data_IF_368380250855
#
_entry.id   IF_368380250855
#
_cell.length_a   1.000
_cell.length_b   1.000
_cell.length_c   1.000
_cell.angle_alpha   90.00
_cell.angle_beta   90.00
_cell.angle_gamma   90.00
#
_symmetry.space_group_name_H-M   'P 1'
#
loop_
_entity.id
_entity.type
_entity.pdbx_description
1 polymer ?
#
# COMPACT_ATOMS: atom_id res chain seq x y z
N UNK A 1 18.82 -48.06 8.45
CA UNK A 1 19.85 -48.19 7.24
C UNK A 1 20.26 -47.07 7.11
N UNK A 2 21.46 -46.38 6.30
CA UNK A 2 22.33 -45.63 5.76
C UNK A 2 21.55 -43.93 6.19
N UNK A 3 22.05 -43.02 6.70
CA UNK A 3 22.77 -42.06 6.63
C UNK A 3 23.21 -41.62 5.21
N UNK A 4 23.07 -40.35 4.81
CA UNK A 4 24.27 -39.72 3.54
C UNK A 4 24.30 -38.59 4.05
N UNK A 5 25.46 -37.96 4.51
CA UNK A 5 25.66 -36.47 4.56
C UNK A 5 26.27 -36.03 3.42
N UNK A 6 26.07 -35.13 3.07
CA UNK A 6 26.88 -34.11 1.78
C UNK A 6 27.53 -33.26 2.17
N UNK A 7 28.95 -33.63 2.39
CA UNK A 7 30.11 -32.54 2.73
C UNK A 7 30.01 -31.52 1.97
N UNK A 8 30.10 -30.30 1.70
CA UNK A 8 29.62 -29.06 0.86
C UNK A 8 31.74 -28.81 1.15
N UNK A 9 32.31 -28.92 0.46
CA UNK A 9 33.81 -28.58 0.69
C UNK A 9 33.98 -26.99 -0.15
N UNK A 10 34.01 -25.82 0.19
CA UNK A 10 34.67 -24.64 0.26
C UNK A 10 35.98 -24.59 -0.15
N UNK A 11 36.87 -25.06 -1.42
CA UNK A 11 37.45 -24.61 -1.63
C UNK A 11 38.10 -23.11 -1.73
N UNK A 12 38.22 -22.72 -0.63
CA UNK A 12 39.33 -21.62 -0.98
C UNK A 12 40.25 -20.92 -1.59
N UNK A 13 40.09 -20.67 -2.83
CA UNK A 13 41.39 -20.61 -3.59
C UNK A 13 42.07 -19.01 -2.89
N UNK A 14 42.93 -18.75 -2.14
CA UNK A 14 43.90 -17.98 -1.96
C UNK A 14 44.66 -17.43 -3.17
N UNK A 15 44.05 -16.20 -4.32
CA UNK A 15 44.19 -15.47 -4.90
C UNK A 15 45.46 -14.70 -4.54
N UNK A 16 46.62 -15.00 -4.27
CA UNK A 16 47.60 -13.93 -4.17
C UNK A 16 48.00 -12.83 -5.23
N UNK A 17 47.66 -11.51 -5.78
CA UNK A 17 48.34 -10.71 -6.33
C UNK A 17 48.86 -9.39 -5.21
N UNK A 18 50.45 -9.63 -5.41
CA UNK A 18 51.50 -8.90 -4.42
C UNK A 18 51.06 -7.50 -4.94
N UNK A 19 51.21 -6.40 -3.98
CA UNK A 19 51.73 -5.15 -4.04
C UNK A 19 52.98 -4.85 -2.96
N UNK A 20 53.83 -5.04 -3.19
CA UNK A 20 55.12 -5.21 -1.77
C UNK A 20 54.80 -3.48 -1.74
N UNK A 21 54.14 -3.17 -0.66
CA UNK A 21 54.38 -1.90 0.13
C UNK A 21 54.76 -2.15 1.69
N UNK A 22 56.16 -1.69 2.60
CA UNK A 22 56.64 -1.75 3.36
C UNK A 22 55.63 -1.57 4.45
N UNK A 23 55.45 -2.65 5.66
CA UNK A 23 55.28 -2.12 7.63
C UNK A 23 54.09 -1.50 7.57
N UNK A 24 52.98 -2.68 7.97
CA UNK A 24 52.52 -2.76 9.52
C UNK A 24 52.18 -3.87 8.86
N UNK A 25 51.82 -4.96 9.85
CA UNK A 25 51.19 -5.95 9.89
C UNK A 25 49.83 -5.93 10.47
N UNK A 26 48.72 -5.35 9.36
CA UNK A 26 47.16 -5.64 10.10
C UNK A 26 47.02 -6.56 11.38
N UNK A 27 47.07 -5.59 12.36
CA UNK A 27 46.90 -6.06 13.62
C UNK A 27 45.45 -7.29 13.89
N UNK A 28 45.25 -8.55 13.85
CA UNK A 28 44.13 -9.05 14.28
C UNK A 28 43.53 -8.27 15.37
N UNK A 29 42.15 -8.20 15.05
CA UNK A 29 41.37 -7.10 15.84
C UNK A 29 41.10 -7.59 17.26
N UNK A 30 41.48 -6.82 18.31
CA UNK A 30 41.18 -7.61 19.64
C UNK A 30 40.26 -8.34 19.77
N UNK A 31 40.27 -9.46 20.50
CA UNK A 31 39.05 -10.20 20.84
C UNK A 31 38.40 -9.69 22.19
N UNK A 32 38.75 -8.90 23.02
CA UNK A 32 37.96 -8.35 24.02
C UNK A 32 37.21 -7.27 23.34
N UNK A 33 37.45 -6.08 22.05
CA UNK A 33 36.44 -5.42 21.47
C UNK A 33 35.42 -6.22 20.91
N UNK A 34 35.80 -7.20 20.26
CA UNK A 34 34.87 -8.17 19.72
C UNK A 34 33.66 -9.18 20.27
N UNK A 35 33.99 -9.20 21.59
CA UNK A 35 32.99 -9.72 22.72
C UNK A 35 32.53 -8.73 23.25
N UNK A 36 33.36 -7.66 23.64
CA UNK A 36 32.07 -6.13 24.04
C UNK A 36 31.40 -5.96 23.04
N UNK A 37 31.38 -5.68 21.46
CA UNK A 37 30.66 -6.00 20.30
C UNK A 37 29.20 -6.70 20.43
N UNK A 38 29.64 -8.15 20.97
CA UNK A 38 28.56 -8.88 20.68
C UNK A 38 27.66 -9.00 21.68
N UNK A 39 28.05 -8.02 23.41
CA UNK A 39 27.31 -8.39 24.71
C UNK A 39 26.56 -6.98 24.09
N UNK A 40 27.16 -6.06 23.59
CA UNK A 40 26.03 -4.72 23.39
C UNK A 40 25.04 -4.89 22.35
N UNK A 41 25.30 -6.38 21.16
CA UNK A 41 24.07 -6.56 20.42
C UNK A 41 23.07 -7.35 21.21
N UNK A 42 24.04 -8.05 22.25
CA UNK A 42 22.73 -8.95 22.97
C UNK A 42 22.07 -8.15 23.33
N UNK A 43 22.68 -7.06 24.41
CA UNK A 43 21.72 -6.15 25.80
C UNK A 43 21.07 -5.77 24.44
N UNK A 44 21.10 -4.72 23.30
CA UNK A 44 20.48 -4.07 22.43
C UNK A 44 18.67 -5.09 21.92
N UNK A 45 19.50 -6.02 21.76
CA UNK A 45 18.19 -7.15 21.39
C UNK A 45 17.09 -7.51 22.14
N UNK A 46 17.71 -7.77 23.47
CA UNK A 46 16.70 -7.88 24.70
C UNK A 46 16.17 -6.49 25.11
N UNK A 47 16.58 -5.41 24.89
CA UNK A 47 15.89 -4.45 24.94
C UNK A 47 14.78 -4.13 24.29
N UNK A 48 14.80 -4.48 22.73
CA UNK A 48 13.89 -4.44 22.13
C UNK A 48 12.62 -5.18 22.10
N UNK A 49 13.28 -6.49 22.60
CA UNK A 49 12.11 -7.30 22.81
C UNK A 49 11.36 -6.65 24.42
N UNK A 50 12.20 -6.36 25.21
CA UNK A 50 11.27 -5.88 26.12
C UNK A 50 10.14 -4.85 25.82
N UNK A 51 11.15 -3.84 24.91
CA UNK A 51 10.10 -2.54 24.34
C UNK A 51 9.04 -3.24 23.85
N UNK A 52 8.68 -3.84 22.58
CA UNK A 52 8.09 -4.39 22.28
C UNK A 52 6.58 -5.22 23.22
N UNK A 53 7.28 -5.71 24.42
CA UNK A 53 6.42 -6.55 25.37
C UNK A 53 5.83 -5.20 25.87
N UNK A 54 6.20 -4.40 26.60
CA UNK A 54 5.80 -3.34 26.98
C UNK A 54 5.11 -2.47 26.37
N UNK A 55 5.06 -2.13 24.68
CA UNK A 55 3.94 -1.64 24.13
C UNK A 55 2.68 -2.64 23.71
N UNK A 56 3.16 -4.03 23.32
CA UNK A 56 1.86 -5.25 23.65
C UNK A 56 1.33 -4.88 24.83
N UNK A 57 1.73 -4.28 25.89
CA UNK A 57 0.89 -4.29 27.10
C UNK A 57 0.31 -3.41 27.38
N UNK A 58 0.84 -1.84 27.22
CA UNK A 58 0.23 -0.53 27.30
C UNK A 58 -1.43 -0.66 25.81
N UNK A 59 -0.88 -1.31 24.95
CA UNK A 59 -2.08 -1.79 23.85
C UNK A 59 -3.30 -2.10 24.36
N UNK A 60 -3.12 -3.64 25.25
CA UNK A 60 -4.07 -4.35 25.64
C UNK A 60 -4.48 -3.36 27.04
N UNK A 61 -4.12 -2.42 27.33
CA UNK A 61 -4.78 -1.77 29.06
C UNK A 61 -5.54 -0.66 28.11
N UNK A 62 -5.21 -0.15 26.92
CA UNK A 62 -5.83 0.90 26.15
C UNK A 62 -7.31 0.19 25.96
N UNK A 63 -7.01 -0.78 25.23
CA UNK A 63 -8.51 -1.86 24.61
C UNK A 63 -9.40 -2.24 25.84
N UNK A 64 -8.64 -2.90 27.54
CA UNK A 64 -9.41 -2.68 28.55
C UNK A 64 -10.19 -1.55 28.73
N UNK A 65 -9.41 -0.50 28.64
CA UNK A 65 -9.84 1.12 29.35
C UNK A 65 -11.03 1.06 28.39
N UNK A 66 -11.25 1.13 27.08
CA UNK A 66 -12.25 1.31 26.29
C UNK A 66 -13.03 0.40 26.41
N UNK A 67 -13.09 -1.13 27.02
CA UNK A 67 -14.78 -1.42 27.68
C UNK A 67 -14.95 -1.44 29.00
N UNK A 68 -14.31 -0.97 29.55
CA UNK A 68 -14.82 -0.26 31.00
C UNK A 68 -15.47 0.49 30.66
N UNK A 69 -14.76 1.95 30.20
CA UNK A 69 -15.43 3.48 29.61
C UNK A 69 -17.29 2.83 29.30
N UNK A 70 -16.94 2.05 27.95
CA UNK A 70 -18.20 1.87 27.08
C UNK A 70 -19.23 1.07 28.45
N UNK A 71 -18.80 0.17 29.69
CA UNK A 71 -19.54 -0.03 30.62
C UNK A 71 -19.98 0.64 31.60
N UNK A 72 -19.51 2.03 31.76
CA UNK A 72 -19.98 3.52 32.66
C UNK A 72 -18.85 3.11 33.80
N UNK A 73 -17.56 1.84 33.95
CA UNK A 73 -16.81 1.69 34.74
C UNK A 73 -15.68 2.92 34.63
N UNK A 74 -15.65 2.68 36.72
CA UNK A 74 -13.78 3.39 36.44
C UNK A 74 -12.46 2.91 35.79
N UNK A 75 -11.91 4.11 35.64
CA UNK A 75 -10.58 3.42 34.53
C UNK A 75 -9.55 4.28 35.14
N UNK A 76 -9.39 4.75 36.04
CA UNK A 76 -8.30 5.85 36.80
C UNK A 76 -7.04 4.58 37.21
N UNK A 77 -7.77 3.23 37.90
CA UNK A 77 -6.04 2.69 38.01
C UNK A 77 -5.77 2.28 36.40
N UNK A 78 -6.35 1.60 35.70
CA UNK A 78 -6.03 1.05 34.20
C UNK A 78 -5.11 2.36 33.38
N UNK A 79 -5.53 3.68 33.42
CA UNK A 79 -5.08 4.78 33.51
C UNK A 79 -3.71 5.32 33.85
N UNK A 80 -3.26 5.04 35.04
CA UNK A 80 -2.20 5.10 35.85
C UNK A 80 -1.12 3.99 35.33
N UNK A 81 -1.87 2.58 35.01
CA UNK A 81 -0.79 1.23 34.84
C UNK A 81 -0.71 1.94 33.52
N UNK A 82 -1.40 2.54 32.48
CA UNK A 82 -0.98 2.79 31.09
C UNK A 82 -0.30 3.93 31.36
N UNK A 83 0.13 4.73 31.84
CA UNK A 83 1.02 6.46 32.08
C UNK A 83 2.25 5.54 32.40
N UNK A 84 2.21 4.58 33.45
CA UNK A 84 3.82 4.23 33.91
C UNK A 84 4.19 3.31 32.53
N UNK A 85 3.53 2.41 32.06
CA UNK A 85 3.97 1.51 31.20
C UNK A 85 4.43 2.68 29.96
N UNK A 86 3.98 3.71 29.44
CA UNK A 86 4.54 4.76 28.59
C UNK A 86 5.94 5.25 29.25
N UNK A 87 6.29 5.30 30.38
CA UNK A 87 7.37 6.00 30.84
C UNK A 87 8.40 5.17 30.91
N UNK A 88 8.05 3.57 31.06
CA UNK A 88 9.09 2.41 30.94
C UNK A 88 9.41 2.64 29.27
N UNK A 89 8.38 2.59 28.69
CA UNK A 89 9.11 2.70 27.07
C UNK A 89 9.94 4.26 26.84
N UNK A 90 9.91 4.96 27.28
CA UNK A 90 10.49 6.19 26.85
C UNK A 90 11.70 5.94 27.53
N UNK A 91 12.49 5.32 29.07
CA UNK A 91 13.00 4.59 29.38
C UNK A 91 14.08 3.91 28.62
N UNK A 92 13.32 3.00 28.10
CA UNK A 92 13.79 1.89 27.39
C UNK A 92 14.39 2.37 26.10
N UNK A 93 13.48 3.55 25.69
CA UNK A 93 14.34 4.13 24.40
C UNK A 93 15.44 5.26 24.54
N UNK A 94 15.44 5.47 25.70
CA UNK A 94 16.39 6.25 26.23
C UNK A 94 18.04 5.49 26.70
N UNK A 95 18.04 4.21 27.11
CA UNK A 95 18.86 3.47 26.93
C UNK A 95 18.70 2.32 25.21
N UNK A 96 18.07 2.20 24.61
CA UNK A 96 18.62 2.12 23.25
C UNK A 96 19.23 2.97 22.42
N UNK A 97 19.00 4.27 22.73
CA UNK A 97 20.13 5.35 22.32
C UNK A 97 21.27 5.49 22.75
N UNK A 98 21.75 5.16 24.03
CA UNK A 98 22.54 4.99 24.71
C UNK A 98 23.57 3.84 24.28
N UNK A 99 22.98 2.36 24.00
CA UNK A 99 23.44 1.14 24.22
C UNK A 99 24.17 1.64 22.34
N UNK A 100 22.89 2.08 21.41
CA UNK A 100 23.54 2.41 19.82
C UNK A 100 24.59 3.34 19.99
N UNK A 101 24.42 4.73 20.55
CA UNK A 101 26.00 5.42 20.74
C UNK A 101 27.03 3.97 20.98
N UNK A 102 27.49 3.39 21.99
CA UNK A 102 28.16 2.86 22.72
C UNK A 102 28.60 1.59 21.52
N UNK A 103 27.53 0.90 20.42
CA UNK A 103 28.05 0.08 19.26
C UNK A 103 28.80 1.04 18.41
N UNK A 104 28.09 2.03 18.06
CA UNK A 104 28.84 2.82 17.34
C UNK A 104 29.79 3.16 17.58
N UNK A 105 30.54 3.78 18.65
CA UNK A 105 32.10 3.95 18.68
C UNK A 105 32.77 2.87 18.62
N UNK A 106 32.49 1.55 19.33
CA UNK A 106 33.26 0.30 19.22
C UNK A 106 33.49 0.06 17.84
N UNK A 107 32.16 0.07 17.21
CA UNK A 107 32.58 -0.65 15.36
C UNK A 107 33.10 0.56 15.09
N UNK A 108 33.20 1.97 15.05
CA UNK A 108 33.92 2.94 14.34
C UNK A 108 36.09 2.53 14.90
N UNK A 109 35.97 2.14 16.25
CA UNK A 109 37.15 1.66 16.56
C UNK A 109 37.62 0.42 15.82
N UNK A 110 36.61 -0.74 15.85
CA UNK A 110 37.13 -2.00 15.12
C UNK A 110 37.51 -1.64 13.56
N UNK A 111 36.67 -0.64 12.79
CA UNK A 111 36.73 -0.51 11.30
C UNK A 111 38.44 0.26 11.26
N UNK A 112 38.33 0.93 12.18
CA UNK A 112 39.78 1.36 12.17
C UNK A 112 40.53 0.80 12.24
N UNK A 113 40.61 -0.88 13.20
CA UNK A 113 41.58 -1.46 12.82
C UNK A 113 41.82 -2.55 11.62
N UNK A 114 40.73 -2.24 10.67
CA UNK A 114 41.50 -3.31 9.46
C UNK A 114 40.63 -4.85 9.29
N UNK A 115 40.20 -5.61 10.38
CA UNK A 115 40.46 -7.07 10.74
C UNK A 115 39.39 -7.49 9.74
N UNK A 116 39.76 -8.14 8.90
CA UNK A 116 38.96 -9.13 8.15
C UNK A 116 37.60 -9.98 8.92
N UNK A 117 38.25 -10.42 10.13
CA UNK A 117 37.72 -11.20 11.36
C UNK A 117 35.49 -10.64 10.96
N UNK A 118 36.15 -9.08 11.40
CA UNK A 118 34.81 -8.58 11.73
C UNK A 118 34.02 -7.78 10.51
N UNK A 119 34.70 -7.60 9.29
CA UNK A 119 33.71 -8.24 8.38
C UNK A 119 32.72 -9.20 8.43
N UNK A 120 33.52 -10.66 8.31
CA UNK A 120 33.30 -11.53 8.05
C UNK A 120 31.86 -11.63 9.35
N UNK A 121 32.26 -11.61 10.95
CA UNK A 121 31.20 -11.37 11.85
C UNK A 121 30.25 -10.49 11.21
N UNK A 122 30.48 -9.26 10.78
CA UNK A 122 29.17 -8.12 9.78
C UNK A 122 28.66 -9.30 8.97
N UNK A 123 29.30 -9.83 7.99
CA UNK A 123 28.35 -10.75 7.19
C UNK A 123 27.43 -11.74 7.68
N UNK A 124 28.04 -12.10 8.84
CA UNK A 124 27.16 -12.97 9.24
C UNK A 124 26.02 -12.64 9.93
N UNK A 125 26.21 -11.55 10.81
CA UNK A 125 24.98 -10.73 11.62
C UNK A 125 24.39 -10.33 10.39
N UNK A 126 24.79 -9.74 9.24
CA UNK A 126 23.27 -9.19 8.35
C UNK A 126 22.81 -10.12 7.87
N UNK A 127 23.26 -11.36 7.23
CA UNK A 127 22.84 -13.13 7.17
C UNK A 127 21.78 -13.33 7.91
N UNK A 128 22.00 -13.67 9.19
CA UNK A 128 21.33 -13.86 10.43
C UNK A 128 19.87 -12.56 10.47
N UNK A 129 20.14 -11.61 10.33
CA UNK A 129 18.94 -10.54 9.98
C UNK A 129 18.06 -10.44 8.91
N UNK A 130 18.71 -11.05 7.64
CA UNK A 130 18.13 -11.38 6.24
C UNK A 130 17.10 -12.78 6.83
N UNK A 131 17.46 -13.58 6.65
CA UNK A 131 16.94 -14.80 8.00
C UNK A 131 15.68 -14.72 8.28
N UNK A 132 15.90 -13.91 9.34
CA UNK A 132 15.03 -13.43 10.39
C UNK A 132 13.63 -12.54 9.67
N UNK A 133 14.28 -11.60 9.03
CA UNK A 133 13.11 -11.12 8.40
C UNK A 133 12.26 -11.60 7.09
N UNK A 134 13.11 -12.75 6.35
CA UNK A 134 12.70 -13.55 5.49
C UNK A 134 12.00 -14.79 6.16
N UNK A 135 11.65 -15.22 7.60
CA UNK A 135 11.29 -15.87 8.19
C UNK A 135 9.67 -14.80 9.05
N UNK A 136 9.57 -13.47 8.88
CA UNK A 136 8.46 -12.49 9.14
C UNK A 136 7.72 -12.53 7.84
N UNK A 137 7.77 -12.59 6.72
CA UNK A 137 7.28 -12.28 5.58
C UNK A 137 6.92 -13.33 5.40
N UNK A 138 7.58 -14.45 5.40
CA UNK A 138 7.29 -15.88 5.14
C UNK A 138 5.67 -16.24 6.08
N UNK A 139 5.80 -15.87 7.45
CA UNK A 139 4.74 -15.25 8.63
C UNK A 139 3.31 -15.03 8.19
N UNK A 140 4.13 -13.80 7.24
CA UNK A 140 2.74 -12.61 7.05
C UNK A 140 2.21 -13.41 5.86
N UNK A 141 2.78 -13.94 5.16
CA UNK A 141 2.17 -14.43 3.82
C UNK A 141 1.04 -15.44 3.73
N UNK A 142 1.48 -15.98 4.95
CA UNK A 142 0.56 -17.44 5.16
C UNK A 142 -0.55 -16.95 5.96
N UNK A 143 -0.74 -15.97 6.61
CA UNK A 143 -1.66 -14.98 7.18
C UNK A 143 -2.26 -14.61 6.81
N UNK A 144 -2.13 -13.76 5.82
CA UNK A 144 -3.05 -13.33 4.40
C UNK A 144 -3.27 -14.22 3.73
N UNK A 145 -2.86 -15.46 2.92
CA UNK A 145 -3.49 -16.25 2.61
C UNK A 145 -4.42 -17.23 3.21
N UNK A 146 -4.46 -17.34 4.36
CA UNK A 146 -4.99 -17.77 5.54
C UNK A 146 -6.56 -16.76 5.54
N UNK A 147 -6.55 -15.69 5.54
CA UNK A 147 -7.16 -14.34 6.04
C UNK A 147 -8.28 -14.90 4.46
N UNK A 148 -7.56 -15.11 3.57
CA UNK A 148 -7.89 -15.00 1.51
C UNK A 148 -8.65 -16.45 1.89
N UNK A 149 -8.28 -17.15 2.20
CA UNK A 149 -9.37 -18.64 2.20
C UNK A 149 -10.25 -18.42 3.16
N UNK A 150 -10.42 -17.44 4.56
CA UNK A 150 -11.48 -17.38 5.47
C UNK A 150 -12.30 -16.85 4.74
N UNK A 151 -11.86 -15.67 4.29
CA UNK A 151 -12.79 -14.63 3.08
C UNK A 151 -13.53 -15.22 1.65
N UNK A 152 -12.69 -16.36 1.57
CA UNK A 152 -13.69 -16.67 0.36
C UNK A 152 -14.57 -18.04 0.90
N UNK A 153 -14.33 -18.29 1.99
CA UNK A 153 -15.51 -19.38 2.93
C UNK A 153 -16.04 -18.66 3.35
N UNK A 154 -16.60 -17.35 3.66
CA UNK A 154 -17.28 -16.86 4.26
C UNK A 154 -18.46 -15.84 3.11
N UNK A 155 -17.41 -16.10 1.55
CA UNK A 155 -18.18 -15.31 0.43
C UNK A 155 -19.09 -16.52 -0.04
N UNK A 156 -18.85 -17.86 0.07
CA UNK A 156 -19.04 -19.02 -0.11
C UNK A 156 -20.40 -19.17 0.13
N UNK A 157 -20.02 -19.23 1.37
CA UNK A 157 -20.90 -19.35 2.58
C UNK A 157 -22.32 -18.39 2.52
N UNK A 158 -21.95 -16.94 2.40
CA UNK A 158 -23.02 -16.10 2.06
C UNK A 158 -23.69 -15.88 0.60
N UNK A 159 -23.25 -16.99 -0.22
CA UNK A 159 -23.75 -17.28 -1.27
C UNK A 159 -24.25 -18.21 -1.30
N UNK A 160 -24.10 -19.16 -0.60
CA UNK A 160 -24.98 -20.44 -0.41
C UNK A 160 -26.12 -20.39 0.17
N UNK A 161 -26.57 -19.60 1.01
CA UNK A 161 -27.61 -18.76 1.22
C UNK A 161 -28.88 -18.25 0.95
N UNK A 162 -28.46 -17.22 -0.82
CA UNK A 162 -29.29 -16.92 -1.37
C UNK A 162 -29.32 -17.53 -2.90
N UNK A 163 -29.93 -18.22 -3.33
CA UNK A 163 -30.13 -18.84 -4.76
C UNK A 163 -30.05 -17.95 -5.90
N UNK A 164 -29.04 -18.59 -6.69
CA UNK A 164 -28.79 -18.04 -8.44
C UNK A 164 -28.54 -16.78 -8.25
N UNK A 165 -27.16 -16.78 -8.07
CA UNK A 165 -26.37 -15.42 -8.90
C UNK A 165 -26.71 -15.34 -10.29
N UNK A 166 -27.73 -14.73 -10.95
CA UNK A 166 -27.59 -13.49 -12.30
C UNK A 166 -26.50 -12.79 -11.84
N UNK A 167 -26.05 -12.30 -12.59
CA UNK A 167 -25.57 -11.03 -12.86
C UNK A 167 -26.05 -9.81 -12.17
N UNK A 168 -26.04 -9.29 -10.95
CA UNK A 168 -26.52 -8.33 -10.35
C UNK A 168 -26.80 -7.09 -11.37
N UNK A 169 -27.32 -7.12 -12.63
CA UNK A 169 -27.97 -5.74 -13.10
C UNK A 169 -28.90 -5.39 -11.77
N UNK A 170 -28.42 -4.53 -10.81
CA UNK A 170 -28.71 -3.89 -10.26
C UNK A 170 -30.13 -3.22 -10.80
N UNK A 171 -31.51 -3.89 -9.99
CA UNK A 171 -32.61 -3.97 -10.24
C UNK A 171 -32.86 -2.40 -10.55
N UNK A 172 -32.81 -1.71 -11.59
CA UNK A 172 -33.12 -0.46 -11.81
C UNK A 172 -34.97 0.20 -11.90
N UNK A 173 -35.46 0.15 -10.96
CA UNK A 173 -36.55 0.62 -10.51
C UNK A 173 -37.90 -0.68 -11.46
N UNK A 174 -38.86 -0.59 -10.91
CA UNK A 174 -40.08 -1.53 -11.72
C UNK A 174 -40.54 -0.84 -13.09
N UNK A 175 -40.33 -1.70 -14.13
CA UNK A 175 -41.48 -0.78 -15.39
C UNK A 175 -42.50 -0.40 -14.85
N UNK A 176 -42.73 1.10 -15.30
CA UNK A 176 -43.82 1.89 -15.09
C UNK A 176 -45.36 0.69 -15.47
N UNK A 177 -46.26 0.49 -14.41
CA UNK A 177 -47.03 -0.46 -14.47
C UNK A 177 -48.07 0.15 -15.76
N UNK A 178 -48.11 -0.66 -17.07
CA UNK A 178 -49.19 -0.29 -17.80
C UNK A 178 -48.30 0.76 -19.16
N UNK A 179 -47.88 1.23 -19.41
CA UNK A 179 -47.38 1.99 -20.51
C UNK A 179 -45.76 1.76 -20.41
N UNK A 180 -45.75 1.78 -22.00
CA UNK A 180 -43.78 1.56 -22.78
C UNK A 180 -43.43 2.71 -22.05
N UNK A 181 -42.23 3.00 -21.59
CA UNK A 181 -41.22 4.05 -21.72
C UNK A 181 -40.99 4.39 -23.02
N UNK A 182 -40.86 6.05 -22.88
CA UNK A 182 -40.94 6.89 -24.35
C UNK A 182 -39.89 7.55 -25.07
N UNK A 183 -39.33 7.82 -25.84
CA UNK A 183 -38.13 8.00 -26.72
C UNK A 183 -37.94 9.24 -26.12
N UNK A 184 -39.06 9.73 -25.60
CA UNK A 184 -38.39 11.55 -24.47
C UNK A 184 -37.24 10.93 -23.23
N UNK A 185 -38.12 10.10 -22.35
CA UNK A 185 -38.03 9.36 -21.06
C UNK A 185 -36.37 9.58 -21.39
N UNK A 186 -36.20 8.51 -22.25
CA UNK A 186 -34.84 7.88 -22.35
C UNK A 186 -34.03 8.99 -23.09
N UNK A 187 -34.52 9.89 -23.88
CA UNK A 187 -33.67 11.16 -24.30
C UNK A 187 -33.08 11.74 -22.93
N UNK A 188 -33.72 12.30 -22.08
CA UNK A 188 -34.19 12.99 -21.43
C UNK A 188 -32.85 12.61 -19.91
N UNK A 189 -33.10 11.22 -19.82
CA UNK A 189 -31.87 10.36 -19.10
C UNK A 189 -30.45 10.61 -19.45
N UNK A 190 -30.32 10.87 -20.55
CA UNK A 190 -29.26 10.43 -21.44
C UNK A 190 -28.83 11.83 -21.27
N UNK A 191 -29.69 12.65 -21.62
CA UNK A 191 -29.09 13.89 -21.23
C UNK A 191 -28.56 14.63 -19.88
N UNK A 192 -29.50 14.11 -18.69
CA UNK A 192 -28.98 13.93 -17.96
C UNK A 192 -28.01 13.70 -17.33
N UNK A 193 -27.41 12.53 -17.97
CA UNK A 193 -26.05 11.64 -17.75
C UNK A 193 -25.12 12.45 -18.06
N UNK A 194 -25.53 12.94 -20.13
CA UNK A 194 -24.42 13.74 -19.88
C UNK A 194 -23.67 15.27 -19.42
N UNK A 195 -25.18 15.48 -19.00
CA UNK A 195 -24.46 17.06 -17.99
C UNK A 195 -23.79 16.42 -16.88
N UNK A 196 -23.95 15.51 -15.89
CA UNK A 196 -23.43 15.18 -14.64
C UNK A 196 -22.16 14.85 -15.34
N UNK A 197 -21.98 14.47 -16.24
CA UNK A 197 -20.44 13.53 -16.97
C UNK A 197 -19.98 15.34 -16.96
N UNK A 198 -19.94 15.71 -17.75
CA UNK A 198 -19.72 17.63 -18.12
C UNK A 198 -19.69 17.84 -16.25
N UNK A 199 -20.29 18.18 -15.80
CA UNK A 199 -20.50 18.72 -14.67
C UNK A 199 -19.26 17.85 -13.25
N UNK A 200 -18.85 16.57 -13.62
CA UNK A 200 -17.99 15.63 -13.02
C UNK A 200 -16.55 16.05 -13.83
N UNK A 201 -16.52 16.32 -14.98
CA UNK A 201 -15.83 16.02 -15.97
C UNK A 201 -15.23 14.45 -15.90
N UNK A 202 -16.43 13.71 -16.22
CA UNK A 202 -15.90 12.60 -16.75
C UNK A 202 -15.79 12.19 -17.91
N UNK A 203 -15.26 11.53 -18.82
CA UNK A 203 -15.25 10.92 -19.87
C UNK A 203 -15.40 9.16 -20.10
N UNK A 204 -15.72 8.77 -21.06
CA UNK A 204 -15.84 7.55 -20.86
C UNK A 204 -15.62 6.59 -20.29
N UNK A 205 -13.77 6.29 -20.81
CA UNK A 205 -12.73 5.69 -20.10
C UNK A 205 -13.02 5.84 -18.59
N UNK A 206 -13.88 6.30 -17.97
CA UNK A 206 -13.35 6.54 -16.62
C UNK A 206 -14.56 5.78 -16.20
N UNK A 207 -15.36 5.24 -16.56
CA UNK A 207 -16.71 4.73 -16.68
C UNK A 207 -16.29 3.23 -16.66
N UNK A 208 -15.30 2.48 -17.19
CA UNK A 208 -14.71 1.40 -16.76
C UNK A 208 -15.42 0.64 -17.40
N UNK A 209 -16.11 -0.75 -16.57
CA UNK A 209 -16.62 -1.68 -17.60
C UNK A 209 -18.03 -1.10 -17.89
N UNK A 210 -18.79 0.17 -17.24
CA UNK A 210 -19.80 0.39 -17.72
C UNK A 210 -20.05 1.43 -19.03
N UNK A 211 -18.29 2.07 -20.05
CA UNK A 211 -18.04 2.36 -21.17
C UNK A 211 -19.19 1.78 -22.15
N UNK A 212 -19.24 0.47 -21.80
CA UNK A 212 -20.26 -0.03 -23.19
C UNK A 212 -21.60 0.35 -22.94
N UNK A 213 -22.58 0.82 -21.72
CA UNK A 213 -23.77 1.53 -21.84
C UNK A 213 -24.40 2.34 -23.08
N UNK A 214 -23.16 3.36 -23.10
CA UNK A 214 -23.96 4.61 -23.71
C UNK A 214 -24.34 3.78 -25.59
N UNK A 215 -22.89 2.57 -25.98
CA UNK A 215 -23.70 2.00 -27.46
C UNK A 215 -24.35 0.91 -27.23
N UNK A 216 -25.09 0.58 -25.94
CA UNK A 216 -25.95 -0.58 -26.10
C UNK A 216 -27.13 0.44 -25.34
N UNK A 217 -27.18 1.65 -24.89
CA UNK A 217 -28.20 2.64 -25.10
C UNK A 217 -28.66 2.83 -26.37
N UNK A 218 -27.70 3.17 -27.43
CA UNK A 218 -27.76 3.02 -28.83
C UNK A 218 -28.38 2.59 -29.68
N UNK A 219 -28.02 1.43 -29.30
CA UNK A 219 -28.27 -0.02 -30.24
C UNK A 219 -30.07 -0.13 -29.65
N UNK A 220 -30.46 0.06 -28.53
CA UNK A 220 -32.14 -0.13 -27.89
C UNK A 220 -32.13 1.02 -28.71
N UNK A 221 -32.30 2.30 -28.66
CA UNK A 221 -33.03 3.59 -29.44
C UNK A 221 -33.12 3.17 -30.75
N UNK A 222 -31.80 2.19 -31.40
CA UNK A 222 -32.14 1.90 -32.93
C UNK A 222 -33.10 0.96 -33.22
N UNK A 223 -33.54 -0.15 -32.19
CA UNK A 223 -34.14 -1.12 -32.30
C UNK A 223 -35.85 -1.02 -32.17
N UNK A 224 -36.02 0.97 -31.49
CA UNK A 224 -37.39 0.94 -31.00
C UNK A 224 -37.29 0.34 -29.29
N UNK A 225 -36.84 -0.08 -28.96
CA UNK A 225 -36.76 -1.15 -27.55
C UNK A 225 -36.47 0.41 -26.54
N UNK A 226 -37.34 1.01 -26.31
CA UNK A 226 -37.51 2.21 -25.29
C UNK A 226 -37.44 1.71 -23.81
N UNK A 227 -37.55 0.27 -23.51
CA UNK A 227 -37.61 0.12 -22.34
C UNK A 227 -36.37 -0.46 -22.17
N UNK A 228 -35.60 -1.56 -22.71
CA UNK A 228 -34.10 -1.41 -22.34
C UNK A 228 -33.57 -0.15 -22.75
N UNK A 229 -33.87 0.66 -23.09
CA UNK A 229 -33.24 2.22 -23.37
C UNK A 229 -33.25 2.99 -22.12
N UNK A 230 -34.22 2.76 -21.80
CA UNK A 230 -34.84 3.07 -20.49
C UNK A 230 -34.16 2.93 -19.12
N UNK A 231 -33.65 1.45 -19.00
CA UNK A 231 -33.28 0.51 -18.06
C UNK A 231 -31.73 1.42 -18.04
N UNK A 232 -31.04 1.18 -19.26
CA UNK A 232 -29.85 1.40 -19.88
C UNK A 232 -29.23 2.65 -19.06
N UNK A 233 -30.14 3.58 -19.62
CA UNK A 233 -29.92 4.91 -19.51
C UNK A 233 -29.90 5.64 -17.64
N UNK A 234 -30.91 4.99 -17.04
CA UNK A 234 -30.78 4.72 -15.72
C UNK A 234 -29.76 4.44 -15.22
N UNK A 235 -29.40 2.79 -15.16
CA UNK A 235 -28.04 2.63 -15.04
C UNK A 235 -26.86 3.56 -15.61
N UNK A 236 -27.12 3.95 -16.46
CA UNK A 236 -26.10 5.33 -16.76
C UNK A 236 -25.79 6.45 -15.76
N UNK A 237 -26.66 6.92 -15.50
CA UNK A 237 -27.28 7.92 -14.69
C UNK A 237 -26.66 7.81 -13.71
N UNK A 238 -27.12 6.58 -12.67
CA UNK A 238 -26.74 6.04 -11.50
C UNK A 238 -25.39 5.49 -11.27
N UNK A 239 -24.36 5.55 -12.15
CA UNK A 239 -23.02 4.49 -12.11
C UNK A 239 -22.41 6.09 -12.31
N UNK A 240 -22.59 7.02 -13.17
CA UNK A 240 -22.10 8.61 -13.43
C UNK A 240 -22.39 8.90 -11.69
N UNK A 241 -23.43 9.09 -10.87
CA UNK A 241 -23.67 9.83 -9.72
C UNK A 241 -23.11 9.02 -8.68
N UNK A 242 -22.68 7.47 -8.37
CA UNK A 242 -21.91 6.72 -7.31
C UNK A 242 -20.60 6.89 -7.54
N UNK A 243 -20.24 7.61 -8.85
CA UNK A 243 -18.31 8.17 -8.96
C UNK A 243 -18.16 9.69 -8.03
N UNK A 244 -17.39 9.34 -7.48
CA UNK A 244 -16.96 10.39 -6.51
C UNK A 244 -15.38 10.65 -6.81
N UNK A 245 -15.50 11.82 -7.54
CA UNK A 245 -13.95 12.76 -7.55
C UNK A 245 -13.33 13.04 -6.75
N UNK A 246 -12.29 12.49 -6.46
CA UNK A 246 -12.08 12.31 -4.78
C UNK A 246 -10.22 12.49 -4.76
N UNK A 247 -9.39 12.23 -4.02
CA UNK A 247 -7.93 12.55 -4.15
C UNK A 247 -7.25 10.94 -4.88
N UNK A 248 -7.85 9.76 -4.33
CA UNK A 248 -7.68 8.78 -5.16
C UNK A 248 -7.80 8.28 -6.75
N UNK A 249 -9.32 8.87 -7.12
CA UNK A 249 -9.46 9.33 -8.44
C UNK A 249 -8.57 9.97 -9.13
N UNK A 250 -8.04 11.19 -8.79
CA UNK A 250 -7.64 11.91 -9.56
C UNK A 250 -6.40 11.23 -9.41
N UNK A 251 -5.72 11.26 -8.40
CA UNK A 251 -4.13 10.10 -8.35
C UNK A 251 -3.97 9.13 -9.33
N UNK A 252 -5.24 7.98 -9.48
CA UNK A 252 -5.07 7.23 -10.28
C UNK A 252 -5.62 7.38 -11.93
N UNK A 253 -5.85 8.44 -11.94
CA UNK A 253 -5.78 8.94 -13.40
C UNK A 253 -5.32 10.20 -13.78
N UNK A 254 -4.09 10.43 -13.09
CA UNK A 254 -2.94 11.35 -13.06
C UNK A 254 -1.55 10.15 -13.26
N UNK A 255 -1.56 9.00 -12.90
CA UNK A 255 -0.97 8.10 -13.10
C UNK A 255 -0.74 7.54 -14.58
N UNK A 256 -2.38 7.43 -15.01
CA UNK A 256 -2.69 6.59 -16.19
C UNK A 256 -1.94 8.15 -17.57
N UNK A 257 -2.46 9.22 -16.89
CA UNK A 257 -1.88 10.24 -17.79
C UNK A 257 -0.51 10.55 -17.85
N UNK A 258 0.13 10.19 -16.87
CA UNK A 258 2.05 9.94 -16.72
C UNK A 258 2.88 9.15 -17.83
N UNK A 259 1.92 7.82 -17.60
CA UNK A 259 1.97 6.73 -18.27
C UNK A 259 1.83 6.82 -19.87
N UNK A 260 1.07 7.60 -19.68
CA UNK A 260 0.67 7.52 -21.84
C UNK A 260 1.99 8.51 -22.14
N UNK A 261 1.86 9.83 -21.13
CA UNK A 261 2.37 10.74 -21.53
C UNK A 261 4.11 10.25 -22.27
N UNK A 262 4.69 9.60 -21.15
CA UNK A 262 5.89 8.83 -20.85
C UNK A 262 6.32 7.74 -22.38
N UNK A 263 4.91 7.20 -22.64
CA UNK A 263 4.90 6.37 -23.76
C UNK A 263 4.56 7.34 -24.85
N UNK A 264 4.46 8.43 -24.98
CA UNK A 264 3.88 9.32 -26.41
C UNK A 264 5.75 9.97 -26.62
N UNK A 265 5.84 10.14 -27.80
CA UNK A 265 6.94 10.94 -28.35
C UNK A 265 6.43 12.12 -28.62
N UNK A 266 6.31 13.10 -27.96
CA UNK A 266 5.58 14.23 -27.88
C UNK A 266 7.04 15.25 -28.33
N UNK A 267 6.33 16.51 -29.20
CA UNK A 267 7.54 17.71 -29.62
C UNK A 267 7.37 18.46 -28.01
N UNK A 268 8.73 18.95 -28.55
CA UNK A 268 9.09 20.08 -27.14
C UNK A 268 8.30 21.57 -26.92
N UNK A 269 7.01 21.46 -27.59
CA UNK A 269 5.82 22.46 -27.37
C UNK A 269 5.16 21.61 -26.66
N UNK A 270 4.83 20.48 -27.32
CA UNK A 270 3.53 19.63 -26.53
C UNK A 270 4.04 19.60 -24.79
N UNK A 271 5.46 19.24 -24.80
CA UNK A 271 6.01 18.52 -23.56
C UNK A 271 6.17 19.67 -22.71
N UNK A 272 6.57 21.08 -22.95
CA UNK A 272 6.00 22.35 -22.48
C UNK A 272 4.41 22.50 -21.56
N UNK A 273 3.51 22.11 -22.55
CA UNK A 273 1.86 22.14 -22.17
C UNK A 273 1.74 21.36 -21.09
N UNK A 274 2.29 19.77 -21.54
CA UNK A 274 1.93 18.79 -20.26
C UNK A 274 2.24 19.67 -19.08
N UNK A 275 3.94 19.83 -18.69
CA UNK A 275 4.41 20.24 -17.83
C UNK A 275 3.72 21.15 -16.88
N UNK A 276 3.55 22.03 -17.84
CA UNK A 276 2.40 23.27 -17.27
C UNK A 276 1.44 22.48 -16.61
N UNK A 277 0.45 21.85 -17.46
CA UNK A 277 -0.95 20.94 -17.20
C UNK A 277 -0.81 20.63 -16.19
N UNK A 278 0.34 19.67 -15.94
CA UNK A 278 0.73 18.83 -14.79
C UNK A 278 0.91 19.54 -13.36
N UNK A 279 1.96 20.78 -13.17
CA UNK A 279 2.16 21.47 -12.40
C UNK A 279 0.54 22.24 -12.08
N UNK A 280 -0.48 22.70 -12.65
CA UNK A 280 -1.52 22.84 -12.28
C UNK A 280 -2.63 22.34 -11.92
N UNK A 281 -2.50 21.05 -11.92
CA UNK A 281 -3.28 19.83 -11.57
C UNK A 281 -2.71 19.53 -10.20
N UNK A 282 -1.38 19.51 -10.26
CA UNK A 282 -0.92 19.37 -8.57
C UNK A 282 -1.38 20.39 -7.84
N UNK A 283 -1.55 21.80 -8.39
CA UNK A 283 -1.95 22.63 -7.40
C UNK A 283 -3.34 22.68 -7.16
N UNK A 284 -4.39 21.95 -7.67
CA UNK A 284 -5.69 21.94 -7.44
C UNK A 284 -6.02 20.59 -7.26
N UNK A 285 -5.14 19.62 -7.19
CA UNK A 285 -4.91 18.42 -5.84
C UNK A 285 -5.18 19.31 -5.01
N UNK A 286 -3.96 19.91 -4.69
CA UNK A 286 -3.45 20.44 -3.34
C UNK A 286 -4.05 21.37 -2.61
N UNK A 287 -5.29 22.11 -3.55
CA UNK A 287 -6.29 22.94 -3.05
C UNK A 287 -7.62 22.32 -2.87
N UNK A 288 -7.86 20.46 -3.08
CA UNK A 288 -8.62 20.23 -2.50
C UNK A 288 -9.83 19.94 -3.52
N UNK A 289 -9.47 21.15 -5.17
CA UNK A 289 -10.58 21.10 -6.44
C UNK A 289 -10.53 19.97 -7.30
N UNK A 290 -10.79 18.55 -6.67
CA UNK A 290 -10.80 17.31 -7.64
C UNK A 290 -11.61 17.61 -8.80
N UNK A 291 -12.61 18.53 -8.73
CA UNK A 291 -13.46 18.57 -10.13
C UNK A 291 -12.20 19.67 -11.15
N UNK A 292 -11.94 20.83 -10.83
CA UNK A 292 -11.14 21.14 -11.61
C UNK A 292 -9.81 20.41 -12.06
N UNK A 293 -8.91 19.81 -11.36
CA UNK A 293 -7.83 19.37 -11.35
C UNK A 293 -8.13 17.77 -12.31
N UNK A 294 -9.42 17.11 -12.52
CA UNK A 294 -9.94 15.95 -13.57
C UNK A 294 -10.37 16.83 -14.83
N UNK A 295 -10.92 18.12 -15.01
CA UNK A 295 -10.64 18.86 -16.13
C UNK A 295 -9.48 19.04 -16.88
N UNK A 296 -9.11 19.24 -15.94
CA UNK A 296 -7.57 19.64 -16.47
C UNK A 296 -6.92 18.50 -16.80
N UNK A 297 -6.86 17.28 -16.49
CA UNK A 297 -6.32 16.18 -17.02
C UNK A 297 -6.75 15.66 -18.34
N UNK A 298 -8.25 16.00 -18.27
CA UNK A 298 -8.85 15.56 -19.78
C UNK A 298 -8.67 16.21 -20.90
N UNK A 299 -8.14 18.11 -20.79
CA UNK A 299 -7.56 18.78 -21.79
C UNK A 299 -6.08 18.09 -21.76
N UNK A 300 -5.29 17.54 -21.05
CA UNK A 300 -4.32 17.21 -21.31
C UNK A 300 -3.98 15.72 -22.33
N UNK A 301 -4.74 14.64 -21.95
CA UNK A 301 -5.27 13.62 -22.48
C UNK A 301 -5.78 13.92 -23.94
N UNK A 302 -6.88 15.17 -24.07
CA UNK A 302 -6.90 15.24 -25.33
C UNK A 302 -5.59 16.35 -26.60
N UNK A 303 -4.58 16.80 -25.33
CA UNK A 303 -3.62 17.23 -26.52
C UNK A 303 -2.97 16.08 -26.48
N UNK A 304 -3.17 15.09 -26.09
CA UNK A 304 -1.92 13.57 -26.19
C UNK A 304 -2.42 12.79 -27.40
N UNK A 305 -4.03 13.17 -27.93
CA UNK A 305 -4.05 12.64 -29.34
C UNK A 305 -3.87 12.87 -30.65
#
# INVERSE_FOLDING_TARGET
>A
MRTVGILVSVALMLGSFGCKNNGEAEAAPDPAAVKAQQELVARRDALLAQKEKLQGEATKISEEIKKVEATGGDTSELAKKKAELETQIVQQDDNLSSTSSELTAITSKLDAAGGVVVREARVADREKAIAAREAQFSQREREFQQAQLNAAKQWKDSCAVGGTSTTVIQQVAPPKSGNNYTRKEVDGLLGKAKSQMAKKGLINSDLGAQASLEGEITKALSESDWTRGYILANQLVQTIDAIQINRNFIKAKYERLNSRVSAAKVDEATQGQLDSGMKEIMQKWGDGDFIAANKRINALYGALR
#
